data_IF_674230279565
#
_entry.id   IF_674230279565
#
_cell.length_a   1.000
_cell.length_b   1.000
_cell.length_c   1.000
_cell.angle_alpha   90.00
_cell.angle_beta   90.00
_cell.angle_gamma   90.00
#
_symmetry.space_group_name_H-M   'P 1'
#
loop_
_entity.id
_entity.type
_entity.pdbx_description
1 polymer ?
#
# COMPACT_ATOMS: atom_id res chain seq x y z
N UNK A 1 3.25 -5.94 -8.55
CA UNK A 1 2.80 -6.28 -7.68
C UNK A 1 1.77 -6.29 -7.27
N UNK A 2 0.66 -7.55 -7.03
CA UNK A 2 -0.60 -8.01 -6.18
C UNK A 2 -0.53 -8.26 -5.22
N UNK A 3 -1.93 -7.52 -4.37
CA UNK A 3 -1.68 -7.81 -3.05
C UNK A 3 -3.16 -8.16 -2.63
N UNK A 4 -3.61 -8.29 -1.26
CA UNK A 4 -4.67 -8.52 -0.85
C UNK A 4 -5.08 -7.69 0.36
N UNK A 5 -5.79 -6.76 0.17
CA UNK A 5 -5.84 -6.36 1.70
C UNK A 5 -6.55 -7.28 2.59
N UNK A 6 -6.31 -7.25 3.96
CA UNK A 6 -6.28 -8.19 5.03
C UNK A 6 -6.96 -7.20 5.99
N UNK A 7 -6.49 -6.05 6.10
CA UNK A 7 -6.72 -5.23 7.44
C UNK A 7 -7.11 -3.33 7.12
N UNK A 8 -8.35 -3.02 7.19
CA UNK A 8 -8.61 -1.81 7.20
C UNK A 8 -9.23 -1.18 8.16
N UNK A 9 -9.12 -1.92 9.64
CA UNK A 9 -9.14 -1.37 10.55
C UNK A 9 -8.53 0.28 11.12
N UNK A 10 -8.89 0.98 12.13
CA UNK A 10 -8.42 1.77 12.06
C UNK A 10 -8.31 2.90 10.91
N UNK A 11 -9.01 3.62 10.36
CA UNK A 11 -9.14 4.59 9.54
C UNK A 11 -9.09 5.47 10.21
N UNK A 12 -8.04 6.75 9.91
CA UNK A 12 -7.92 8.14 10.55
C UNK A 12 -8.83 8.62 10.17
N UNK A 13 -9.42 9.84 11.00
CA UNK A 13 -10.47 10.67 11.14
C UNK A 13 -10.62 11.41 9.28
N UNK A 14 -9.32 11.96 9.34
CA UNK A 14 -9.37 12.41 7.57
C UNK A 14 -8.81 12.34 6.40
N UNK A 15 -8.90 10.62 6.47
CA UNK A 15 -9.15 10.15 5.57
C UNK A 15 -10.38 9.46 5.09
N UNK A 16 -10.42 9.78 3.82
CA UNK A 16 -11.76 10.16 3.22
C UNK A 16 -12.41 8.87 3.17
N UNK A 17 -13.39 8.27 3.04
CA UNK A 17 -13.62 6.26 2.58
C UNK A 17 -13.14 5.95 1.15
N UNK A 18 -13.38 7.15 0.23
CA UNK A 18 -13.03 6.94 -0.67
C UNK A 18 -11.43 6.40 -1.38
N UNK A 19 -10.60 6.99 -0.59
CA UNK A 19 -9.09 6.97 -0.17
C UNK A 19 -8.89 5.90 0.70
N UNK A 20 -9.43 5.05 1.39
CA UNK A 20 -9.29 3.92 2.12
C UNK A 20 -9.30 2.71 1.17
N UNK A 21 -8.40 1.68 1.75
CA UNK A 21 -8.94 0.49 1.27
C UNK A 21 -9.49 -0.31 2.10
N UNK A 22 -10.21 -1.74 1.12
CA UNK A 22 -11.43 -2.36 2.02
C UNK A 22 -10.54 -4.02 1.81
N UNK A 23 -11.05 -4.46 3.30
CA UNK A 23 -10.64 -5.58 3.34
C UNK A 23 -11.10 -6.73 2.18
N UNK A 24 -10.47 -7.51 1.61
CA UNK A 24 -10.61 -8.05 0.86
C UNK A 24 -10.37 -8.27 -0.67
N UNK A 25 -9.76 -7.15 -0.80
CA UNK A 25 -9.92 -6.16 -2.53
C UNK A 25 -8.93 -6.70 -2.21
N UNK A 26 -8.51 -6.82 -3.84
CA UNK A 26 -7.12 -6.77 -4.53
C UNK A 26 -6.76 -5.58 -4.86
N UNK A 27 -5.05 -5.24 -4.89
CA UNK A 27 -4.85 -3.90 -5.44
C UNK A 27 -2.97 -4.29 -5.98
N UNK A 28 -2.80 -3.22 -6.44
CA UNK A 28 -1.13 -3.12 -7.55
C UNK A 28 -0.84 -2.39 -6.68
N UNK A 29 0.54 -2.42 -6.20
CA UNK A 29 1.43 -2.00 -5.76
C UNK A 29 2.35 -1.40 -6.82
N UNK A 30 2.01 -0.23 -6.93
CA UNK A 30 3.45 0.70 -7.52
C UNK A 30 4.76 0.97 -7.54
N UNK A 31 4.65 1.45 -6.28
CA UNK A 31 5.87 1.59 -5.18
C UNK A 31 6.30 1.15 -3.68
N UNK A 32 7.14 0.65 -3.48
CA UNK A 32 7.76 0.03 -2.05
C UNK A 32 8.28 1.38 -1.38
N UNK A 33 8.21 1.77 -0.58
CA UNK A 33 8.64 3.01 0.22
C UNK A 33 9.25 2.53 1.34
N UNK A 34 10.55 2.27 1.78
CA UNK A 34 11.11 1.95 3.25
C UNK A 34 11.30 3.24 4.08
N UNK A 35 10.78 2.79 5.42
CA UNK A 35 10.62 4.25 6.39
C UNK A 35 11.61 4.21 7.12
N UNK A 36 12.64 5.55 6.54
CA UNK A 36 13.93 5.58 6.94
C UNK A 36 14.18 5.52 8.63
N UNK A 37 12.75 6.21 9.14
CA UNK A 37 12.98 6.08 10.27
C UNK A 37 12.63 4.88 11.37
N UNK A 38 12.26 4.15 10.92
CA UNK A 38 11.18 2.76 11.61
C UNK A 38 11.55 2.03 10.46
N UNK A 39 12.58 0.93 11.67
CA UNK A 39 13.36 -0.27 10.95
C UNK A 39 12.04 -1.23 10.18
N UNK A 40 12.65 -1.84 9.59
CA UNK A 40 11.61 -2.93 8.76
C UNK A 40 10.31 -2.71 8.77
N UNK A 41 9.81 -0.81 8.60
CA UNK A 41 8.80 -0.92 7.70
C UNK A 41 8.45 0.03 6.77
N UNK A 42 7.48 -0.94 5.73
CA UNK A 42 7.76 -0.65 4.30
C UNK A 42 5.99 0.25 4.54
N UNK A 43 5.78 1.11 3.61
CA UNK A 43 4.61 1.39 2.48
C UNK A 43 4.68 1.19 1.53
N UNK A 44 3.91 1.22 0.98
CA UNK A 44 2.92 0.95 -0.20
C UNK A 44 2.06 2.23 -0.57
N UNK A 45 2.11 2.54 -2.32
CA UNK A 45 1.75 3.35 -2.74
C UNK A 45 0.67 2.41 -4.03
N UNK A 46 -0.19 2.51 -4.21
CA UNK A 46 -0.76 1.76 -4.95
C UNK A 46 -1.74 2.42 -6.13
N UNK A 47 -1.89 1.41 -7.26
CA UNK A 47 -2.38 1.88 -8.31
C UNK A 47 -4.15 1.88 -8.24
N UNK A 48 -4.62 1.58 -7.34
CA UNK A 48 -6.52 1.34 -7.53
C UNK A 48 -6.70 2.40 -6.48
N UNK A 49 -6.11 2.83 -5.35
CA UNK A 49 -6.91 4.01 -4.55
C UNK A 49 -5.29 5.00 -4.33
N UNK A 50 -5.45 6.26 -3.84
CA UNK A 50 -4.04 6.98 -4.12
C UNK A 50 -4.84 8.05 -2.57
N UNK A 51 -3.62 8.16 -1.67
CA UNK A 51 -3.87 9.76 -0.90
C UNK A 51 -3.85 10.73 -1.29
N UNK A 52 -4.80 11.93 -1.21
CA UNK A 52 -4.67 12.98 -1.56
C UNK A 52 -4.60 13.58 -0.64
N UNK A 53 -4.19 14.84 -0.78
CA UNK A 53 -3.79 16.14 0.43
C UNK A 53 -4.99 16.31 1.33
N UNK A 54 -6.38 16.02 0.89
CA UNK A 54 -7.40 15.63 2.36
C UNK A 54 -6.64 14.77 3.37
N UNK A 55 -5.88 13.57 2.93
CA UNK A 55 -5.10 12.59 3.66
C UNK A 55 -4.17 13.08 4.63
N UNK A 56 -3.40 14.30 3.88
CA UNK A 56 -2.15 14.92 4.74
C UNK A 56 -2.56 14.51 6.62
N UNK A 57 -1.35 13.85 7.00
CA UNK A 57 -0.25 14.11 6.98
C UNK A 57 0.35 12.42 5.74
N UNK A 58 -0.71 11.86 5.50
CA UNK A 58 -0.82 10.27 5.66
C UNK A 58 -0.16 10.01 3.50
N UNK A 59 0.55 9.61 3.28
CA UNK A 59 1.30 9.61 2.02
C UNK A 59 0.95 7.93 1.40
N UNK A 60 1.25 7.13 2.52
CA UNK A 60 1.29 5.57 2.30
C UNK A 60 0.46 5.05 3.04
N UNK A 61 0.30 3.71 2.47
CA UNK A 61 -0.55 2.54 2.85
C UNK A 61 0.31 1.55 3.34
N UNK A 62 0.27 1.81 5.16
CA UNK A 62 1.34 0.32 5.66
C UNK A 62 1.25 -0.81 5.16
N UNK A 63 2.02 -1.57 4.94
CA UNK A 63 2.46 -2.73 3.94
C UNK A 63 2.14 -4.27 4.98
N UNK A 64 1.72 -4.11 6.25
CA UNK A 64 1.11 -4.82 7.03
C UNK A 64 -0.51 -4.95 6.79
N UNK A 65 -0.60 -4.31 6.26
CA UNK A 65 -2.30 -4.20 6.08
C UNK A 65 -2.74 -5.54 4.39
N UNK A 66 -1.70 -6.09 4.08
CA UNK A 66 -1.84 -6.36 3.09
C UNK A 66 -0.81 -7.83 2.96
N UNK A 67 -1.59 -8.84 2.07
CA UNK A 67 -0.78 -9.97 1.75
C UNK A 67 -0.64 -10.01 0.40
N UNK A 68 0.78 -10.39 -0.30
CA UNK A 68 0.76 -11.03 -1.44
C UNK A 68 0.09 -12.15 -1.94
N UNK A 69 -0.48 -12.03 -3.22
CA UNK A 69 -1.39 -12.66 -3.95
C UNK A 69 -0.49 -14.03 -4.23
N UNK A 70 -0.61 -15.25 -4.20
CA UNK A 70 -0.04 -16.45 -3.88
C UNK A 70 0.97 -16.30 -5.45
N UNK A 71 1.74 -17.86 -5.35
CA UNK A 71 2.25 -17.90 -6.44
C UNK A 71 1.96 -18.02 -7.85
N UNK A 72 0.86 -19.07 -8.09
CA UNK A 72 -0.04 -19.12 -9.06
C UNK A 72 -0.03 -17.36 -9.66
N UNK A 73 -0.53 -16.70 -9.00
CA UNK A 73 -1.47 -15.25 -9.59
C UNK A 73 0.49 -14.50 -10.14
N UNK A 74 1.75 -15.08 -9.24
CA UNK A 74 2.49 -13.95 -9.38
C UNK A 74 3.34 -14.72 -10.73
N UNK A 75 3.12 -16.14 -11.00
CA UNK A 75 3.51 -16.92 -12.18
C UNK A 75 2.88 -16.11 -13.12
N UNK A 76 1.74 -15.63 -13.04
CA UNK A 76 0.70 -15.03 -14.17
C UNK A 76 1.06 -13.66 -14.21
N UNK A 77 1.52 -12.96 -13.65
CA UNK A 77 1.95 -11.31 -13.24
C UNK A 77 3.32 -11.28 -13.81
N UNK A 78 4.16 -11.78 -13.86
CA UNK A 78 5.31 -11.50 -14.34
C UNK A 78 5.73 -10.83 -14.90
N UNK A 79 5.09 -10.15 -15.81
CA UNK A 79 5.02 -9.04 -17.19
C UNK A 79 4.42 -7.82 -16.14
N UNK A 80 3.94 -8.12 -15.15
CA UNK A 80 3.24 -6.77 -14.34
C UNK A 80 4.70 -5.77 -14.45
N UNK A 81 4.59 -4.21 -14.81
CA UNK A 81 5.79 -3.55 -14.25
C UNK A 81 6.17 -3.71 -12.52
N UNK A 82 7.70 -3.00 -13.25
CA UNK A 82 8.60 -2.92 -12.13
C UNK A 82 7.86 -2.73 -11.10
N UNK A 83 8.15 -2.81 -9.21
CA UNK A 83 8.17 -2.03 -8.53
C UNK A 83 9.40 -1.52 -7.85
N UNK A 84 9.33 0.06 -7.47
CA UNK A 84 10.33 0.86 -7.33
C UNK A 84 10.47 0.96 -5.72
N UNK A 85 11.32 0.60 -4.73
CA UNK A 85 12.00 0.63 -3.60
C UNK A 85 12.44 1.51 -3.23
N UNK A 86 11.99 2.71 -2.51
CA UNK A 86 12.60 3.48 -1.89
C UNK A 86 12.67 4.06 -0.43
N UNK A 87 13.73 4.81 0.08
CA UNK A 87 13.70 5.01 1.55
C UNK A 87 13.23 6.56 1.62
N UNK A 88 12.52 6.80 2.44
CA UNK A 88 11.37 7.84 2.95
C UNK A 88 11.35 8.03 4.60
N UNK A 89 10.76 9.53 4.40
CA UNK A 89 10.51 9.66 6.17
C UNK A 89 8.92 10.04 5.72
N UNK A 90 8.19 9.64 5.24
CA UNK A 90 7.01 9.44 4.75
C UNK A 90 5.98 9.40 5.79
N UNK A 91 4.87 9.83 6.12
CA UNK A 91 3.88 8.94 7.37
C UNK A 91 3.01 7.90 6.07
N UNK A 92 2.64 6.70 6.92
CA UNK A 92 2.03 5.69 6.54
C UNK A 92 0.78 5.36 7.66
N UNK A 93 -0.28 4.74 6.82
CA UNK A 93 -1.53 4.59 7.55
C UNK A 93 -1.73 2.83 7.66
#
# INVERSE_FOLDING_TARGET
MKVICIDNSKKPKNVPVEEWVQEGDAYTVTRIVRMGLQKDTYGYLLKEVQLSSRSFPYELYDATRFLPIDLLSMIKEEKEEEVTIEEAYLELI
#
